data_IF_370371002186
#
_entry.id   IF_370371002186
#
_cell.length_a   1.000
_cell.length_b   1.000
_cell.length_c   1.000
_cell.angle_alpha   90.00
_cell.angle_beta   90.00
_cell.angle_gamma   90.00
#
_symmetry.space_group_name_H-M   'P 1'
#
loop_
_entity.id
_entity.type
_entity.pdbx_description
1 polymer ?
#
# COMPACT_ATOMS: atom_id res chain seq x y z
N UNK A 1 -88.15 20.73 17.61
CA UNK A 1 -89.10 19.47 17.09
C UNK A 1 -88.43 19.46 15.12
N UNK A 2 -88.07 18.03 15.43
CA UNK A 2 -88.66 17.46 14.42
C UNK A 2 -88.35 17.88 12.99
N UNK A 3 -88.06 17.59 12.08
CA UNK A 3 -88.43 16.54 11.04
C UNK A 3 -87.28 17.14 9.39
N UNK A 4 -86.75 16.11 9.14
CA UNK A 4 -86.33 14.96 8.38
C UNK A 4 -86.42 15.07 6.71
N UNK A 5 -85.45 14.41 6.84
CA UNK A 5 -84.64 14.36 5.20
C UNK A 5 -85.89 14.34 4.38
N UNK A 6 -85.54 14.34 2.80
CA UNK A 6 -85.76 14.33 1.72
C UNK A 6 -84.51 14.03 0.48
N UNK A 7 -84.30 12.92 0.04
CA UNK A 7 -83.50 12.71 -1.02
C UNK A 7 -83.65 13.34 -1.87
N UNK A 8 -82.77 14.19 -3.00
CA UNK A 8 -82.94 14.45 -3.97
C UNK A 8 -81.29 13.82 -4.89
N UNK A 9 -81.48 13.07 -5.94
CA UNK A 9 -80.14 12.67 -6.52
C UNK A 9 -80.45 13.62 -7.92
N UNK A 10 -79.62 14.22 -7.23
CA UNK A 10 -78.71 15.14 -9.03
C UNK A 10 -77.64 14.80 -9.53
N UNK A 11 -77.00 14.20 -10.65
CA UNK A 11 -75.68 14.23 -11.24
C UNK A 11 -75.60 15.45 -12.44
N UNK A 12 -74.58 15.75 -11.78
CA UNK A 12 -74.16 16.87 -12.53
C UNK A 12 -72.27 16.52 -12.63
N UNK A 13 -71.78 16.11 -13.40
CA UNK A 13 -70.47 16.39 -14.48
C UNK A 13 -69.17 16.86 -13.37
N UNK A 14 -68.22 16.33 -13.62
CA UNK A 14 -67.06 16.64 -13.63
C UNK A 14 -66.44 18.19 -13.82
N UNK A 15 -65.35 18.43 -13.09
CA UNK A 15 -64.78 19.43 -13.72
C UNK A 15 -63.23 19.52 -12.30
N UNK A 16 -62.07 19.24 -12.58
CA UNK A 16 -61.05 19.44 -12.28
C UNK A 16 -60.47 20.52 -10.50
N UNK A 17 -59.78 19.95 -10.01
CA UNK A 17 -58.75 20.24 -9.50
C UNK A 17 -57.65 19.25 -8.76
N UNK A 18 -56.67 18.56 -9.87
CA UNK A 18 -55.66 17.64 -9.05
C UNK A 18 -54.39 18.92 -8.33
N UNK A 19 -54.91 18.97 -7.13
CA UNK A 19 -53.63 20.00 -6.43
C UNK A 19 -52.30 18.98 -6.54
N UNK A 20 -51.79 19.02 -7.51
CA UNK A 20 -50.31 18.62 -7.73
C UNK A 20 -49.37 19.03 -6.08
N UNK A 21 -49.17 18.05 -5.23
CA UNK A 21 -48.17 18.69 -4.14
C UNK A 21 -46.82 18.03 -5.09
N UNK A 22 -45.91 19.31 -5.84
CA UNK A 22 -44.90 19.85 -5.48
C UNK A 22 -43.78 19.50 -4.79
N UNK A 23 -43.69 18.78 -3.97
CA UNK A 23 -42.72 17.96 -3.15
C UNK A 23 -41.38 18.46 -3.74
N UNK A 24 -40.36 19.25 -3.20
CA UNK A 24 -38.79 19.52 -3.45
C UNK A 24 -38.48 17.96 -4.53
N UNK A 25 -38.03 17.87 -5.27
CA UNK A 25 -37.27 16.61 -5.84
C UNK A 25 -35.99 16.61 -5.11
N UNK A 26 -35.73 15.83 -3.81
CA UNK A 26 -34.31 15.82 -3.25
C UNK A 26 -33.60 14.94 -4.46
N UNK A 27 -32.81 15.65 -5.04
CA UNK A 27 -31.48 15.19 -6.08
C UNK A 27 -30.74 14.20 -5.12
N UNK A 28 -31.39 12.95 -4.76
CA UNK A 28 -30.09 11.82 -4.58
C UNK A 28 -29.09 12.02 -5.33
N UNK A 29 -27.64 12.61 -4.36
CA UNK A 29 -26.19 12.37 -5.04
C UNK A 29 -26.25 10.79 -5.98
N UNK A 30 -26.15 10.51 -7.57
CA UNK A 30 -26.02 9.24 -8.24
C UNK A 30 -24.43 9.06 -7.34
N UNK A 31 -24.72 8.28 -6.52
CA UNK A 31 -23.46 7.71 -5.48
C UNK A 31 -22.65 6.93 -6.91
N UNK A 32 -21.45 7.16 -7.34
CA UNK A 32 -20.51 6.41 -8.42
C UNK A 32 -20.85 5.10 -8.36
N UNK A 33 -20.84 3.67 -9.10
CA UNK A 33 -20.89 2.64 -8.80
C UNK A 33 -19.46 2.32 -8.55
N UNK A 34 -20.06 1.43 -7.17
CA UNK A 34 -18.54 0.89 -6.73
C UNK A 34 -18.24 -0.64 -7.54
N UNK A 35 -17.26 -0.44 -7.39
CA UNK A 35 -15.93 -2.12 -7.91
C UNK A 35 -15.85 -3.15 -6.47
N UNK A 36 -16.10 -2.58 -5.71
CA UNK A 36 -15.81 -3.03 -4.29
C UNK A 36 -16.05 -2.45 -3.17
N UNK A 37 -16.69 -3.04 -2.32
CA UNK A 37 -16.22 -2.52 -0.94
C UNK A 37 -15.44 -3.10 0.27
N UNK A 38 -14.24 -1.95 0.70
CA UNK A 38 -13.62 -3.30 1.61
C UNK A 38 -13.34 -1.88 3.09
N UNK A 39 -13.91 -2.88 4.23
CA UNK A 39 -13.72 -2.02 5.17
C UNK A 39 -14.79 -0.59 5.52
N UNK A 40 -16.15 -0.90 4.58
CA UNK A 40 -17.07 0.17 4.28
C UNK A 40 -16.82 1.26 3.51
N UNK A 41 -15.18 0.75 3.13
CA UNK A 41 -15.30 2.01 2.25
C UNK A 41 -15.11 1.47 0.81
N UNK A 42 -15.95 2.31 -0.49
CA UNK A 42 -15.95 1.80 -1.61
C UNK A 42 -14.64 2.42 -2.56
N UNK A 43 -14.67 1.04 -3.70
CA UNK A 43 -13.41 1.68 -4.65
C UNK A 43 -14.67 1.67 -5.72
N UNK A 44 -13.77 2.68 -6.40
CA UNK A 44 -15.05 3.40 -7.39
C UNK A 44 -14.68 2.40 -8.70
N UNK A 45 -15.90 2.06 -9.73
CA UNK A 45 -15.25 1.39 -10.92
C UNK A 45 -14.68 2.69 -11.58
N UNK A 46 -15.06 3.55 -11.56
CA UNK A 46 -13.93 5.01 -12.35
C UNK A 46 -12.03 4.10 -12.08
N UNK A 47 -11.97 4.16 -10.92
CA UNK A 47 -10.52 3.70 -10.35
C UNK A 47 -10.09 2.30 -10.39
N UNK A 48 -11.60 1.47 -10.41
CA UNK A 48 -11.14 0.12 -11.35
C UNK A 48 -10.81 0.11 -12.76
N UNK A 49 -11.51 0.56 -13.84
CA UNK A 49 -11.38 1.02 -15.27
C UNK A 49 -10.17 1.91 -14.92
N UNK A 50 -9.65 2.46 -14.46
CA UNK A 50 -8.58 3.30 -14.99
C UNK A 50 -7.13 2.48 -15.05
N UNK A 51 -7.52 1.28 -13.63
CA UNK A 51 -6.62 0.43 -13.00
C UNK A 51 -6.33 -0.56 -14.22
N UNK A 52 -7.39 -0.98 -14.33
CA UNK A 52 -7.56 -2.51 -15.94
C UNK A 52 -6.97 -1.60 -17.13
N UNK A 53 -7.09 -0.76 -17.41
CA UNK A 53 -6.58 -0.39 -18.01
C UNK A 53 -5.12 -0.35 -18.65
N UNK A 54 -4.50 0.82 -16.98
CA UNK A 54 -2.81 -0.03 -17.10
C UNK A 54 -2.77 -1.14 -17.06
N UNK A 55 -3.18 -2.23 -16.16
CA UNK A 55 -3.02 -3.68 -16.54
C UNK A 55 -2.72 -4.53 -18.21
N UNK A 56 -3.76 -3.80 -18.69
CA UNK A 56 -4.22 -3.91 -19.87
C UNK A 56 -2.93 -4.33 -20.86
N UNK A 57 -2.19 -2.83 -20.64
CA UNK A 57 -1.15 -2.57 -21.66
C UNK A 57 0.68 -3.24 -20.40
N UNK A 58 0.21 -3.55 -19.46
CA UNK A 58 1.23 -4.45 -18.84
C UNK A 58 1.18 -5.96 -18.65
N UNK A 59 0.12 -6.27 -19.25
CA UNK A 59 -0.55 -7.71 -19.43
C UNK A 59 0.90 -8.50 -18.22
N UNK A 60 0.86 -8.67 -16.71
CA UNK A 60 1.37 -9.53 -16.14
C UNK A 60 1.31 -10.94 -16.38
N UNK A 61 0.54 -11.86 -17.14
CA UNK A 61 0.48 -12.73 -17.95
C UNK A 61 1.52 -13.02 -19.27
N UNK A 62 1.92 -11.82 -19.83
CA UNK A 62 2.69 -12.03 -21.12
C UNK A 62 3.63 -12.83 -21.09
N UNK A 63 3.50 -14.15 -21.99
CA UNK A 63 4.68 -15.04 -22.17
C UNK A 63 4.02 -16.34 -21.26
N UNK A 64 3.37 -16.27 -20.40
CA UNK A 64 2.56 -17.78 -19.74
C UNK A 64 1.69 -18.51 -20.73
N UNK A 65 2.23 -20.07 -20.53
CA UNK A 65 1.43 -20.42 -21.95
C UNK A 65 -0.18 -20.85 -21.07
N UNK A 66 -1.05 -20.95 -21.76
CA UNK A 66 -2.39 -21.16 -21.81
C UNK A 66 -2.60 -22.70 -21.37
N UNK A 67 -2.08 -23.18 -21.49
CA UNK A 67 -2.03 -24.82 -21.08
C UNK A 67 -2.84 -24.97 -19.61
N UNK A 68 -2.34 -24.08 -18.78
CA UNK A 68 -3.20 -23.79 -16.97
C UNK A 68 -4.54 -23.92 -17.59
N UNK A 69 -5.48 -24.83 -17.16
CA UNK A 69 -7.13 -24.36 -17.44
C UNK A 69 -7.98 -23.21 -16.51
N UNK A 70 -8.80 -22.67 -17.36
CA UNK A 70 -9.77 -21.45 -16.87
C UNK A 70 -9.51 -20.62 -15.82
N UNK A 71 -9.36 -19.16 -15.53
CA UNK A 71 -9.90 -18.89 -16.23
C UNK A 71 -9.15 -17.92 -17.30
N UNK A 72 -10.17 -17.31 -18.34
CA UNK A 72 -9.79 -16.57 -19.66
C UNK A 72 -8.75 -15.24 -19.26
N UNK A 73 -7.89 -14.81 -20.48
CA UNK A 73 -6.70 -13.96 -20.24
C UNK A 73 -7.09 -12.69 -19.47
N UNK A 74 -8.33 -12.21 -20.09
CA UNK A 74 -9.10 -11.32 -19.76
C UNK A 74 -10.05 -11.05 -17.88
N UNK A 75 -10.15 -12.05 -17.80
CA UNK A 75 -10.68 -12.14 -16.78
C UNK A 75 -9.96 -12.97 -15.60
N UNK A 76 -8.84 -12.91 -15.78
CA UNK A 76 -7.87 -13.07 -14.67
C UNK A 76 -7.23 -11.73 -14.76
N UNK A 77 -7.01 -10.80 -15.46
CA UNK A 77 -6.83 -9.75 -15.52
C UNK A 77 -7.73 -8.93 -14.59
N UNK A 78 -8.78 -8.77 -14.75
CA UNK A 78 -9.80 -8.36 -13.99
C UNK A 78 -9.91 -8.67 -12.72
N UNK A 79 -9.56 -9.85 -12.30
CA UNK A 79 -9.48 -10.19 -11.01
C UNK A 79 -8.24 -9.38 -10.28
N UNK A 80 -7.05 -10.00 -11.01
CA UNK A 80 -5.48 -9.15 -10.66
C UNK A 80 -5.75 -8.16 -10.34
N UNK A 81 -6.74 -6.89 -11.10
CA UNK A 81 -6.74 -5.65 -10.95
C UNK A 81 -7.58 -5.41 -9.81
N UNK A 82 -8.32 -5.95 -9.35
CA UNK A 82 -9.51 -5.36 -8.71
C UNK A 82 -9.34 -6.15 -7.00
N UNK A 83 -8.05 -7.00 -7.11
CA UNK A 83 -7.32 -8.15 -5.83
C UNK A 83 -6.24 -6.80 -5.89
N UNK A 84 -5.61 -6.38 -6.69
CA UNK A 84 -4.87 -5.29 -6.19
C UNK A 84 -5.07 -4.08 -5.60
N UNK A 85 -6.42 -3.30 -6.25
CA UNK A 85 -6.85 -2.53 -5.52
C UNK A 85 -7.63 -2.92 -4.28
N UNK A 86 -8.10 -3.93 -3.70
CA UNK A 86 -8.33 -4.33 -2.44
C UNK A 86 -7.07 -3.96 -1.80
N UNK A 87 -6.21 -4.51 -2.01
CA UNK A 87 -4.41 -4.40 -1.25
C UNK A 87 -4.40 -3.05 -1.08
N UNK A 88 -4.84 -2.37 -1.86
CA UNK A 88 -4.01 -0.67 -2.00
C UNK A 88 -4.98 -0.60 -1.04
N UNK A 89 -6.47 -0.44 -0.85
CA UNK A 89 -7.18 -0.18 0.38
C UNK A 89 -6.88 -0.52 1.64
N UNK A 90 -6.69 -1.80 1.68
CA UNK A 90 -6.10 -1.97 2.75
C UNK A 90 -4.92 -1.22 3.61
N UNK A 91 -3.62 -1.12 2.87
CA UNK A 91 -2.89 -0.65 3.39
C UNK A 91 -3.26 1.43 3.66
N UNK A 92 -4.01 1.93 2.75
CA UNK A 92 -4.54 3.46 2.65
C UNK A 92 -4.91 3.40 4.43
N UNK A 93 -6.26 2.43 4.91
CA UNK A 93 -7.00 2.23 6.03
C UNK A 93 -5.79 2.03 7.00
N UNK A 94 -4.56 1.07 6.86
CA UNK A 94 -3.94 1.36 8.22
C UNK A 94 -3.26 2.16 8.22
N UNK A 95 -2.62 3.23 6.85
CA UNK A 95 -2.21 4.24 7.06
C UNK A 95 -2.68 5.01 7.55
N UNK A 96 -4.07 5.41 7.62
CA UNK A 96 -5.23 5.94 7.96
C UNK A 96 -5.36 6.09 9.62
N UNK A 97 -5.50 4.95 10.14
CA UNK A 97 -5.21 4.54 11.11
C UNK A 97 -3.97 4.46 12.23
N UNK A 98 -2.81 4.83 11.47
CA UNK A 98 -1.71 5.47 11.92
C UNK A 98 -1.47 6.53 11.95
N UNK A 99 -2.23 7.76 11.25
CA UNK A 99 -2.48 8.98 10.98
C UNK A 99 -1.61 9.31 9.60
N UNK A 100 -1.30 8.05 9.16
CA UNK A 100 0.08 8.75 8.45
C UNK A 100 -0.80 9.29 6.88
N UNK A 101 -0.46 10.57 6.82
CA UNK A 101 -1.65 10.85 5.18
C UNK A 101 -0.36 11.08 3.66
N UNK A 102 -0.64 10.61 2.88
CA UNK A 102 0.26 11.36 1.58
C UNK A 102 -0.50 12.73 1.08
N UNK A 103 -0.04 13.85 1.42
CA UNK A 103 -0.81 14.77 0.70
C UNK A 103 -0.29 15.09 -0.87
N UNK A 104 -1.35 15.86 -1.48
CA UNK A 104 -0.86 16.47 -2.81
C UNK A 104 0.43 16.90 -3.15
N UNK A 105 1.29 17.77 -2.25
CA UNK A 105 2.22 18.27 -2.35
C UNK A 105 3.59 17.00 -2.70
N UNK A 106 3.14 16.00 -1.93
CA UNK A 106 4.39 15.05 -1.74
C UNK A 106 4.17 14.21 -2.83
N UNK A 107 2.87 13.89 -3.30
CA UNK A 107 2.68 13.59 -4.95
C UNK A 107 2.99 14.18 -6.36
N UNK A 108 3.05 15.33 -5.90
CA UNK A 108 3.66 16.06 -7.13
C UNK A 108 4.73 16.32 -7.02
N UNK A 109 5.29 16.30 -6.14
CA UNK A 109 7.13 16.48 -5.67
C UNK A 109 7.63 15.37 -6.48
N UNK A 110 6.90 14.15 -5.99
CA UNK A 110 7.79 12.81 -6.49
C UNK A 110 7.45 12.22 -8.14
N UNK A 111 6.50 12.74 -8.52
CA UNK A 111 5.90 12.85 -10.02
C UNK A 111 6.90 13.72 -10.70
N UNK A 112 7.22 14.93 -10.37
CA UNK A 112 8.33 15.93 -10.82
C UNK A 112 9.75 15.69 -10.78
N UNK A 113 9.99 14.80 -9.71
CA UNK A 113 11.57 13.99 -9.51
C UNK A 113 11.74 13.64 -10.66
N UNK A 114 10.39 12.36 -11.04
CA UNK A 114 10.42 11.26 -12.15
C UNK A 114 10.88 11.84 -13.22
N UNK A 115 9.68 12.84 -13.71
CA UNK A 115 9.83 13.78 -15.08
C UNK A 115 11.28 14.51 -15.16
N UNK A 116 12.03 15.07 -14.06
CA UNK A 116 13.42 15.53 -14.43
C UNK A 116 14.46 14.67 -14.84
N UNK A 117 14.07 13.39 -13.94
CA UNK A 117 15.31 12.05 -14.30
C UNK A 117 14.56 11.50 -15.56
N UNK A 118 13.61 11.38 -16.19
CA UNK A 118 13.60 11.04 -17.26
C UNK A 118 13.66 12.14 -18.62
N UNK A 119 13.05 13.25 -18.54
CA UNK A 119 12.47 14.17 -19.27
C UNK A 119 11.24 14.33 -19.26
N UNK A 120 10.60 15.67 -19.63
CA UNK A 120 9.22 15.73 -19.68
C UNK A 120 8.16 15.02 -20.74
N UNK A 121 9.14 14.81 -21.94
CA UNK A 121 9.03 14.65 -23.08
C UNK A 121 8.64 12.66 -22.91
N UNK A 122 9.59 12.41 -22.59
CA UNK A 122 9.90 11.06 -22.31
C UNK A 122 9.25 10.45 -21.49
N UNK A 123 8.73 11.57 -20.07
CA UNK A 123 7.88 10.82 -19.15
C UNK A 123 6.10 10.71 -20.18
N UNK A 124 6.08 12.17 -20.10
CA UNK A 124 4.82 11.78 -20.54
C UNK A 124 4.31 10.71 -22.37
N UNK A 125 5.18 10.17 -22.83
CA UNK A 125 5.24 9.44 -24.15
C UNK A 125 5.18 8.09 -22.99
N UNK A 126 5.85 8.05 -22.11
CA UNK A 126 5.85 6.22 -20.79
C UNK A 126 4.21 6.28 -20.56
N UNK A 127 3.78 7.70 -19.96
CA UNK A 127 2.50 7.39 -19.30
C UNK A 127 1.85 7.00 -20.58
N UNK A 128 1.57 7.84 -21.89
CA UNK A 128 0.58 7.26 -23.10
C UNK A 128 1.30 5.55 -23.32
N UNK A 129 2.19 5.08 -23.25
CA UNK A 129 2.70 4.15 -24.01
C UNK A 129 2.40 2.79 -23.08
N UNK A 130 1.94 3.19 -21.67
CA UNK A 130 1.45 2.02 -20.44
C UNK A 130 0.29 2.37 -20.09
N UNK A 131 -0.73 2.92 -20.90
CA UNK A 131 -1.95 3.23 -20.39
C UNK A 131 -2.77 4.25 -19.70
N UNK A 132 -1.66 5.43 -18.71
CA UNK A 132 -1.65 5.86 -18.04
C UNK A 132 -2.01 7.72 -18.71
N UNK A 133 -3.55 7.94 -17.96
CA UNK A 133 -3.61 9.36 -17.63
C UNK A 133 -2.66 10.12 -16.93
N UNK A 134 -2.67 11.49 -16.73
CA UNK A 134 -2.41 11.88 -15.36
C UNK A 134 -2.98 12.09 -14.48
N UNK A 135 -4.13 12.09 -13.88
CA UNK A 135 -5.03 11.79 -12.61
C UNK A 135 -4.50 10.47 -12.45
N UNK A 136 -4.72 8.86 -13.76
CA UNK A 136 -4.48 7.88 -12.77
C UNK A 136 -3.14 7.67 -12.22
N UNK A 137 -2.17 8.00 -12.73
CA UNK A 137 -0.75 7.97 -12.60
C UNK A 137 -0.62 8.39 -11.17
N UNK A 138 -0.99 9.97 -11.15
CA UNK A 138 -1.05 10.84 -9.68
C UNK A 138 -1.92 9.84 -8.52
N UNK A 139 -2.55 8.84 -8.61
CA UNK A 139 -4.02 7.76 -8.22
C UNK A 139 -2.74 7.32 -7.86
N UNK A 140 -1.74 6.14 -8.79
CA UNK A 140 -1.15 5.31 -8.72
C UNK A 140 -0.03 5.45 -7.68
N UNK A 141 1.04 6.97 -7.82
CA UNK A 141 1.75 7.12 -7.32
C UNK A 141 0.98 7.14 -5.65
N UNK A 142 0.51 7.92 -5.47
CA UNK A 142 -0.16 8.18 -3.86
C UNK A 142 -0.66 6.85 -3.27
N UNK A 143 -1.32 6.02 -4.16
CA UNK A 143 -1.29 4.54 -3.44
C UNK A 143 0.17 3.49 -3.04
N UNK A 144 1.25 3.51 -4.28
CA UNK A 144 2.75 3.69 -4.10
C UNK A 144 3.33 4.67 -2.63
N UNK A 145 3.40 5.41 -2.12
CA UNK A 145 4.18 6.36 -1.63
C UNK A 145 2.89 6.33 -0.34
N UNK A 146 1.49 5.96 -0.14
CA UNK A 146 1.38 5.39 1.15
C UNK A 146 1.74 3.97 1.39
N UNK A 147 2.02 3.20 0.66
CA UNK A 147 2.71 1.79 0.84
C UNK A 147 3.76 1.99 1.63
N UNK A 148 5.05 3.08 0.74
CA UNK A 148 5.92 3.18 1.60
C UNK A 148 6.11 3.85 2.48
N UNK A 149 5.23 4.65 3.09
CA UNK A 149 5.19 5.49 4.08
C UNK A 149 4.70 4.52 5.18
N UNK A 150 3.54 3.68 4.81
CA UNK A 150 3.38 2.33 5.65
C UNK A 150 4.50 1.80 6.56
N UNK A 151 5.24 1.21 5.50
CA UNK A 151 6.30 0.19 5.25
C UNK A 151 6.97 1.09 6.05
N UNK A 152 7.96 2.14 5.86
CA UNK A 152 8.58 2.99 6.86
C UNK A 152 8.25 3.24 8.01
N UNK A 153 7.08 3.34 8.63
CA UNK A 153 6.35 3.23 10.01
C UNK A 153 6.34 1.85 10.87
N UNK A 154 6.18 0.86 9.91
CA UNK A 154 6.20 -0.33 10.49
C UNK A 154 7.58 -0.70 10.84
N UNK A 155 8.46 -0.22 10.01
CA UNK A 155 9.87 -0.91 10.17
C UNK A 155 10.56 0.28 10.83
N UNK A 156 10.05 1.08 11.46
CA UNK A 156 10.28 1.67 12.86
C UNK A 156 10.08 1.58 13.61
N UNK A 157 9.01 1.06 14.18
CA UNK A 157 8.59 0.27 15.11
C UNK A 157 9.17 -0.71 15.50
N UNK A 158 9.46 -2.01 14.11
CA UNK A 158 10.57 -3.15 14.57
C UNK A 158 11.89 -2.36 14.83
N UNK A 159 12.57 -1.76 13.97
CA UNK A 159 14.00 -1.12 14.62
C UNK A 159 13.99 -1.06 15.86
N UNK A 160 12.68 0.21 16.68
CA UNK A 160 12.78 0.53 17.76
C UNK A 160 12.55 -0.53 18.85
N UNK A 161 11.69 -1.61 18.85
CA UNK A 161 11.57 -3.01 19.52
C UNK A 161 13.00 -3.39 19.47
N UNK A 162 14.07 -3.70 18.47
CA UNK A 162 15.24 -4.13 18.03
C UNK A 162 16.32 -3.67 19.17
N UNK A 163 16.28 -2.13 19.43
CA UNK A 163 17.01 -1.35 20.17
C UNK A 163 16.90 -1.25 21.23
N UNK A 164 15.41 -1.58 21.53
CA UNK A 164 15.00 -1.51 23.32
C UNK A 164 15.20 -2.87 23.99
N UNK A 165 15.19 -4.20 22.85
CA UNK A 165 16.03 -5.07 23.45
C UNK A 165 17.73 -5.12 23.75
N UNK A 166 18.08 -4.73 22.98
CA UNK A 166 19.52 -4.46 22.53
C UNK A 166 20.41 -3.71 23.99
N UNK A 167 18.77 -2.21 24.66
CA UNK A 167 19.30 -1.40 26.04
C UNK A 167 18.86 -2.17 27.04
N UNK A 168 18.45 -3.05 27.00
CA UNK A 168 17.77 -4.28 27.88
C UNK A 168 19.19 -5.32 28.52
N UNK A 169 19.70 -5.29 27.75
CA UNK A 169 20.76 -6.23 27.65
C UNK A 169 21.30 -7.49 27.04
N UNK A 170 19.99 -7.71 26.36
CA UNK A 170 19.71 -8.68 25.15
C UNK A 170 20.98 -9.23 24.48
N UNK A 171 21.60 -10.36 24.14
CA UNK A 171 22.57 -10.82 23.38
C UNK A 171 22.67 -10.15 21.95
N UNK A 172 23.21 -9.76 21.21
CA UNK A 172 23.16 -8.88 19.57
C UNK A 172 22.65 -9.98 18.80
N UNK A 173 23.23 -11.10 18.71
CA UNK A 173 23.24 -12.38 18.14
C UNK A 173 21.62 -12.49 18.21
N UNK A 174 20.74 -12.71 19.55
CA UNK A 174 19.78 -13.33 20.04
C UNK A 174 18.84 -12.22 19.25
N UNK A 175 18.98 -10.77 19.37
CA UNK A 175 17.99 -9.46 18.85
C UNK A 175 18.11 -9.65 16.97
N UNK A 176 18.96 -9.87 16.55
CA UNK A 176 19.56 -10.15 14.85
C UNK A 176 18.97 -11.35 14.34
N UNK A 177 19.06 -12.54 15.04
CA UNK A 177 18.36 -13.77 14.73
C UNK A 177 16.78 -13.33 14.78
N UNK A 178 15.72 -12.66 15.69
CA UNK A 178 14.79 -11.81 15.73
C UNK A 178 14.18 -11.21 14.75
N UNK A 179 14.75 -9.98 14.84
CA UNK A 179 14.55 -8.69 13.88
C UNK A 179 15.17 -8.75 12.72
N UNK A 180 16.14 -8.80 12.11
CA UNK A 180 16.77 -9.04 11.19
C UNK A 180 16.35 -9.73 10.09
N UNK A 181 15.89 -8.42 8.97
CA UNK A 181 15.53 -9.03 7.66
C UNK A 181 16.58 -9.33 6.47
N UNK A 182 17.68 -9.38 7.26
CA UNK A 182 19.31 -9.57 6.36
C UNK A 182 19.27 -11.21 6.74
N UNK A 183 18.46 -12.31 5.56
CA UNK A 183 19.01 -13.58 5.77
C UNK A 183 20.07 -14.17 5.83
N UNK A 184 20.84 -13.37 5.21
CA UNK A 184 21.93 -14.49 4.69
C UNK A 184 23.37 -13.55 6.16
N UNK A 185 23.01 -12.83 7.41
CA UNK A 185 23.73 -12.60 8.19
C UNK A 185 22.92 -12.73 9.88
N UNK A 186 21.45 -12.87 9.35
CA UNK A 186 20.99 -12.66 11.09
C UNK A 186 20.50 -13.81 11.70
N UNK A 187 20.77 -15.45 10.63
CA UNK A 187 20.69 -16.33 11.11
C UNK A 187 22.16 -16.97 11.45
N UNK A 188 23.17 -15.99 11.80
CA UNK A 188 24.41 -16.25 12.22
C UNK A 188 24.20 -14.93 13.01
N UNK A 189 23.42 -14.56 13.95
CA UNK A 189 23.70 -13.62 15.18
C UNK A 189 23.86 -12.30 14.34
N UNK A 190 23.73 -11.91 12.76
CA UNK A 190 24.13 -10.48 12.55
C UNK A 190 25.64 -10.49 11.91
N UNK A 191 26.50 -11.50 11.90
CA UNK A 191 27.55 -11.83 11.57
C UNK A 191 28.03 -10.98 9.93
N UNK A 192 28.36 -10.18 10.18
CA UNK A 192 28.85 -9.60 8.62
C UNK A 192 30.48 -9.57 8.14
N UNK A 193 30.97 -10.80 9.46
CA UNK A 193 32.32 -10.86 9.49
C UNK A 193 33.48 -9.32 8.86
N UNK A 194 34.74 -9.78 8.74
CA UNK A 194 35.64 -8.52 8.81
C UNK A 194 35.54 -7.82 7.40
N UNK A 195 35.62 -6.67 7.63
CA UNK A 195 35.08 -5.49 6.55
C UNK A 195 36.53 -4.69 6.89
N UNK A 196 36.76 -4.31 5.46
CA UNK A 196 37.75 -2.64 5.76
C UNK A 196 36.17 -1.77 5.72
N UNK A 197 36.55 -0.80 6.67
CA UNK A 197 35.60 0.49 6.29
C UNK A 197 35.05 1.12 4.92
N UNK A 198 35.86 0.82 3.95
CA UNK A 198 35.71 1.54 2.52
C UNK A 198 34.44 0.29 1.80
N UNK A 199 34.56 -1.19 2.47
CA UNK A 199 33.89 -2.36 2.18
C UNK A 199 32.28 -2.31 2.84
N UNK A 200 32.74 -2.02 3.72
CA UNK A 200 30.86 -1.36 4.85
C UNK A 200 29.93 -0.82 3.93
N UNK A 201 28.74 -1.75 3.65
CA UNK A 201 27.97 -0.69 2.75
C UNK A 201 27.10 0.08 3.72
N UNK A 202 26.35 1.43 2.38
CA UNK A 202 26.05 2.43 2.55
C UNK A 202 26.65 3.22 4.10
N UNK A 203 27.45 4.19 2.76
CA UNK A 203 28.08 5.73 4.01
C UNK A 203 27.48 6.17 5.44
N UNK A 204 26.15 6.04 5.55
CA UNK A 204 25.94 6.42 7.20
C UNK A 204 26.08 5.34 7.54
N UNK A 205 26.30 4.02 7.27
CA UNK A 205 26.71 2.59 8.23
C UNK A 205 27.75 3.03 8.58
N UNK A 206 28.51 2.85 7.77
CA UNK A 206 30.02 3.17 7.78
C UNK A 206 30.80 4.17 8.68
N UNK A 207 30.19 5.50 8.54
CA UNK A 207 30.42 6.48 9.62
C UNK A 207 30.06 6.44 11.10
N UNK A 208 28.94 5.14 10.98
CA UNK A 208 28.58 5.17 12.32
C UNK A 208 29.39 4.08 13.25
N UNK A 209 29.78 3.30 12.47
CA UNK A 209 30.97 2.24 12.72
C UNK A 209 32.21 3.00 12.93
N UNK A 210 32.73 3.92 12.35
CA UNK A 210 33.97 4.43 12.17
C UNK A 210 34.77 4.99 13.81
N UNK A 211 33.46 5.62 14.39
CA UNK A 211 33.61 6.32 15.69
C UNK A 211 33.31 5.22 17.20
N UNK A 212 32.91 4.15 16.63
CA UNK A 212 32.16 3.34 17.90
C UNK A 212 33.31 2.22 18.24
N UNK A 213 33.28 2.22 19.73
CA UNK A 213 34.45 1.38 20.20
C UNK A 213 33.95 0.26 20.19
N UNK A 214 34.77 -1.20 20.39
CA UNK A 214 34.93 -2.41 20.23
C UNK A 214 34.12 -3.08 21.15
N UNK A 215 32.75 -3.44 20.97
CA UNK A 215 32.18 -3.48 22.01
C UNK A 215 30.84 -3.27 22.23
N UNK A 216 30.42 -2.14 21.66
CA UNK A 216 29.77 -0.99 21.81
C UNK A 216 28.97 -1.44 20.73
N UNK A 217 27.24 -0.51 20.62
CA UNK A 217 26.80 -0.78 19.70
C UNK A 217 25.77 0.39 19.29
N UNK A 218 25.88 1.05 17.95
CA UNK A 218 25.26 1.62 17.59
C UNK A 218 24.06 2.12 17.88
N UNK A 219 23.77 4.17 17.89
CA UNK A 219 22.23 3.53 17.67
C UNK A 219 21.65 3.28 15.85
N UNK A 220 20.06 3.36 16.31
CA UNK A 220 19.02 3.43 15.16
C UNK A 220 19.97 4.02 13.72
N UNK A 221 20.53 3.80 12.50
CA UNK A 221 21.35 3.99 11.58
C UNK A 221 20.36 3.81 10.21
N UNK A 222 19.98 5.38 9.74
CA UNK A 222 18.85 5.27 8.69
C UNK A 222 19.94 5.05 7.30
N UNK A 223 19.46 3.82 6.50
CA UNK A 223 20.53 3.52 5.00
C UNK A 223 19.09 3.74 4.01
N UNK A 224 19.70 3.36 2.74
CA UNK A 224 18.67 3.55 1.55
C UNK A 224 17.97 2.19 1.42
N UNK A 225 18.48 1.45 2.24
CA UNK A 225 17.81 -0.20 2.50
C UNK A 225 16.68 0.03 3.65
N UNK A 226 16.86 0.92 4.68
CA UNK A 226 15.75 0.71 5.66
C UNK A 226 16.85 1.31 6.62
N UNK A 227 16.68 0.43 7.81
CA UNK A 227 16.98 0.84 9.46
C UNK A 227 18.09 -0.30 9.79
N UNK A 228 19.55 0.32 10.04
CA UNK A 228 20.44 -0.82 10.48
C UNK A 228 20.87 -0.29 11.77
N UNK A 229 20.89 -1.29 12.88
CA UNK A 229 21.61 -1.23 14.13
C UNK A 229 22.57 -2.17 13.95
N UNK A 230 24.24 -1.73 14.23
CA UNK A 230 25.63 -2.35 14.04
C UNK A 230 25.96 -2.79 15.64
N UNK A 231 26.98 -3.42 15.71
CA UNK A 231 28.05 -3.86 16.76
C UNK A 231 29.35 -4.09 16.15
N UNK A 232 30.00 -3.30 16.80
CA UNK A 232 32.03 -3.87 16.64
C UNK A 232 32.39 -5.18 17.64
N UNK A 233 32.44 -5.97 17.14
CA UNK A 233 32.81 -7.18 17.45
C UNK A 233 34.03 -7.33 18.00
N UNK A 234 35.41 -6.76 17.16
CA UNK A 234 36.34 -6.83 17.10
C UNK A 234 37.23 -5.78 15.87
N UNK A 235 38.29 -5.69 15.72
CA UNK A 235 38.96 -4.59 15.23
C UNK A 235 40.82 -5.44 15.23
N UNK A 236 41.30 -5.12 14.03
CA UNK A 236 42.58 -5.75 13.57
C UNK A 236 43.29 -4.97 12.59
N UNK A 237 44.03 -4.18 12.74
CA UNK A 237 44.68 -3.38 11.46
C UNK A 237 43.52 -2.90 10.61
N UNK A 238 43.35 -2.65 9.85
CA UNK A 238 42.30 -1.49 9.33
C UNK A 238 40.82 -2.33 9.12
N UNK A 239 40.45 -3.28 9.59
CA UNK A 239 39.69 -4.86 9.43
C UNK A 239 38.94 -4.12 11.12
N UNK A 240 37.59 -4.39 10.37
CA UNK A 240 36.17 -4.27 11.10
C UNK A 240 35.73 -5.73 11.52
N UNK A 241 35.16 -6.23 12.10
CA UNK A 241 34.58 -6.92 12.72
C UNK A 241 33.16 -6.67 12.78
N UNK A 242 31.94 -6.90 12.55
CA UNK A 242 31.08 -6.20 12.53
C UNK A 242 30.03 -7.73 12.63
N UNK A 243 28.68 -7.16 13.73
CA UNK A 243 27.71 -8.15 12.96
C UNK A 243 26.57 -6.66 13.15
N UNK A 244 25.46 -6.98 12.03
CA UNK A 244 24.07 -6.32 12.08
C UNK A 244 22.94 -6.62 12.45
N UNK A 245 21.67 -5.64 12.39
CA UNK A 245 20.30 -5.75 12.18
C UNK A 245 20.12 -5.25 11.06
N UNK A 246 19.67 -5.91 10.13
CA UNK A 246 18.89 -5.16 9.35
C UNK A 246 17.27 -4.56 9.10
N UNK A 247 16.85 -3.86 9.29
CA UNK A 247 15.28 -3.78 9.05
C UNK A 247 14.52 -3.12 8.05
N UNK A 248 14.02 -3.81 7.12
CA UNK A 248 14.33 -3.43 5.38
C UNK A 248 12.83 -2.58 5.43
N UNK A 249 13.09 -1.17 4.45
CA UNK A 249 12.51 -0.31 4.52
C UNK A 249 13.29 0.98 3.22
N UNK A 250 13.36 0.14 1.96
CA UNK A 250 13.50 0.91 1.34
C UNK A 250 13.23 2.31 0.97
N UNK A 251 13.51 3.13 0.06
CA UNK A 251 13.46 4.64 0.05
C UNK A 251 12.00 3.62 -1.48
N UNK A 252 11.22 4.99 -1.94
CA UNK A 252 10.17 5.05 -2.53
C UNK A 252 10.73 4.54 -3.87
N UNK A 253 12.01 5.03 -4.70
CA UNK A 253 13.15 4.87 -5.75
C UNK A 253 13.72 3.40 -5.35
N UNK A 254 14.15 2.64 -4.65
CA UNK A 254 14.44 1.31 -4.45
C UNK A 254 13.11 0.18 -4.28
N UNK A 255 12.01 0.81 -4.33
CA UNK A 255 10.70 -0.05 -3.99
C UNK A 255 10.29 -0.73 -5.09
N UNK A 256 10.22 -1.85 -4.79
CA UNK A 256 9.15 -3.19 -5.52
C UNK A 256 8.95 -4.16 -5.14
N UNK A 257 7.95 -4.47 -6.02
CA UNK A 257 6.77 -5.97 -4.91
C UNK A 257 8.14 -6.92 -5.08
N UNK A 258 8.80 -6.91 -5.31
CA UNK A 258 10.12 -8.12 -4.85
C UNK A 258 11.03 -7.97 -3.60
N UNK A 259 11.19 -6.48 -3.31
CA UNK A 259 11.80 -6.03 -2.50
C UNK A 259 11.22 -5.46 -0.89
N UNK A 260 9.87 -5.93 -1.21
CA UNK A 260 8.75 -5.86 0.26
C UNK A 260 9.08 -6.93 1.38
N UNK A 261 9.25 -6.48 1.97
CA UNK A 261 9.71 -7.40 3.40
C UNK A 261 8.64 -8.43 3.81
N UNK A 262 8.71 -9.56 3.94
CA UNK A 262 7.80 -10.19 3.78
C UNK A 262 6.88 -10.65 4.96
N UNK A 263 7.71 -9.92 6.47
CA UNK A 263 6.50 -9.37 7.18
C UNK A 263 5.56 -8.84 6.90
N UNK A 264 5.65 -7.62 5.71
CA UNK A 264 5.09 -6.31 5.84
C UNK A 264 3.78 -6.91 4.72
N UNK A 265 3.82 -7.79 4.04
CA UNK A 265 3.45 -8.54 2.65
C UNK A 265 2.31 -9.56 3.56
N UNK A 266 2.98 -10.39 4.70
CA UNK A 266 1.87 -11.34 5.58
C UNK A 266 0.99 -10.61 6.45
N UNK A 267 1.47 -9.21 7.10
CA UNK A 267 0.54 -8.03 7.42
C UNK A 267 -0.87 -7.49 6.85
N UNK A 268 -0.55 -7.45 5.04
CA UNK A 268 -1.38 -7.20 4.82
C UNK A 268 -2.23 -8.22 4.29
N UNK A 269 -1.74 -9.65 4.39
CA UNK A 269 -2.15 -10.27 3.35
C UNK A 269 -3.14 -11.32 4.70
N UNK A 270 -2.96 -11.26 6.18
CA UNK A 270 -3.45 -11.87 7.31
C UNK A 270 -4.54 -10.78 7.72
N UNK A 271 -4.69 -9.63 6.96
CA UNK A 271 -5.54 -8.24 7.10
C UNK A 271 -6.64 -8.80 5.77
N UNK A 272 -6.37 -8.64 4.86
CA UNK A 272 -7.20 -9.38 3.74
C UNK A 272 -8.02 -10.65 3.99
N UNK A 273 -7.25 -11.60 5.12
CA UNK A 273 -7.98 -12.69 5.43
C UNK A 273 -8.93 -12.45 6.48
N UNK A 274 -8.52 -11.84 7.00
CA UNK A 274 -9.37 -11.44 8.22
C UNK A 274 -10.75 -10.78 7.53
N UNK A 275 -10.46 -9.84 7.16
CA UNK A 275 -11.75 -8.76 6.40
C UNK A 275 -12.49 -9.58 5.89
N UNK A 276 -11.88 -11.16 4.79
CA UNK A 276 -12.97 -11.56 3.78
C UNK A 276 -14.02 -12.73 4.40
N UNK A 277 -13.08 -13.53 6.01
CA UNK A 277 -13.47 -14.05 6.53
C UNK A 277 -15.02 -13.53 7.25
N UNK A 278 -14.86 -12.27 7.68
CA UNK A 278 -15.68 -11.43 8.52
C UNK A 278 -17.01 -10.41 7.59
N UNK A 279 -16.62 -10.94 6.33
CA UNK A 279 -17.57 -10.60 5.42
C UNK A 279 -17.55 -8.99 4.50
N UNK A 280 -16.33 -8.34 4.98
CA UNK A 280 -16.34 -6.98 5.40
C UNK A 280 -15.44 -6.65 3.45
N UNK A 281 -15.11 -7.57 2.73
CA UNK A 281 -15.02 -7.34 1.11
C UNK A 281 -16.01 -7.52 1.00
N UNK A 282 -16.17 -6.94 -0.27
CA UNK A 282 -17.72 -7.34 -0.97
C UNK A 282 -17.27 -6.79 -2.70
N UNK A 283 -16.97 -7.36 -3.60
CA UNK A 283 -16.20 -7.50 -5.04
C UNK A 283 -17.55 -7.32 -5.79
N UNK A 284 -17.45 -6.45 -6.76
CA UNK A 284 -18.80 -5.81 -7.60
C UNK A 284 -18.32 -6.64 -9.27
N UNK A 285 -17.08 -6.81 -8.76
CA UNK A 285 -16.08 -7.30 -10.54
C UNK A 285 -15.20 -8.41 -10.54
N UNK A 286 -14.89 -8.68 -11.60
CA UNK A 286 -13.76 -10.02 -11.30
C UNK A 286 -14.95 -11.32 -11.21
N UNK A 287 -14.11 -12.43 -11.09
CA UNK A 287 -14.16 -13.80 -11.20
C UNK A 287 -14.99 -14.31 -9.33
N UNK A 288 -15.16 -13.52 -8.83
CA UNK A 288 -15.71 -13.57 -7.27
C UNK A 288 -16.78 -12.14 -6.71
N UNK A 289 -16.77 -11.40 -8.05
CA UNK A 289 -18.24 -10.75 -7.91
C UNK A 289 -19.54 -11.85 -7.94
N UNK A 290 -19.38 -11.70 -6.51
CA UNK A 290 -21.25 -12.09 -6.17
C UNK A 290 -22.09 -12.33 -7.61
N UNK A 291 -23.04 -12.87 -7.85
CA UNK A 291 -24.01 -12.92 -8.66
C UNK A 291 -25.34 -12.82 -7.70
#
# INVERSE_FOLDING_TARGET
MRLALRRGVLLLVIAGALSACTAPGVSLPFSEPAAAVVDGHTISMKAYQARLEVSRHRDPFSGIPEAVPSPAPAQRLQTFTIEQLVREEIVRQEAEKRGIKVDDRAVDSHINSLKAQSGATAFNGALQRNGFTSDSFRSYQRALLTEVALLHAMAKDRVDSAARELNTGQAFAAVAARWSDDSGTGTRGGDAGWLRPADIPEAPLATAVQSLPTGSVTGIVSTNRGFTIATVLDRRNDLVHLATILVLAPSVDLYSPQGTPAWFTKFIDDREVALRRDGRIELKVGSRASG
#
